data_IF_255777021220
#
_entry.id   IF_255777021220
#
_cell.length_a   1.000
_cell.length_b   1.000
_cell.length_c   1.000
_cell.angle_alpha   90.00
_cell.angle_beta   90.00
_cell.angle_gamma   90.00
#
_symmetry.space_group_name_H-M   'P 1'
#
loop_
_entity.id
_entity.type
_entity.pdbx_description
1 polymer ?
#
# COMPACT_ATOMS: atom_id res chain seq x y z
N UNK A 1 -8.51 8.44 10.34
CA UNK A 1 -7.04 8.46 11.24
C UNK A 1 -6.80 9.56 10.70
N UNK A 2 -5.57 10.39 11.60
CA UNK A 2 -4.91 11.73 10.81
C UNK A 2 -3.36 11.67 11.12
N UNK A 3 -2.59 11.46 10.42
CA UNK A 3 -1.66 11.19 10.01
C UNK A 3 -0.96 12.63 10.64
N UNK A 4 0.26 12.58 11.08
CA UNK A 4 0.83 14.14 11.68
C UNK A 4 2.29 14.01 10.99
N UNK A 5 2.88 14.85 10.82
CA UNK A 5 4.38 14.77 10.91
C UNK A 5 4.62 14.45 12.04
N UNK A 6 6.21 13.73 12.21
CA UNK A 6 6.61 13.12 13.20
C UNK A 6 6.28 11.90 13.70
N UNK A 7 4.93 11.53 13.52
CA UNK A 7 4.82 10.00 13.66
C UNK A 7 5.35 9.15 13.37
N UNK A 8 5.51 7.68 14.27
CA UNK A 8 6.16 7.10 14.18
C UNK A 8 4.97 5.61 14.37
N UNK A 9 4.98 5.04 12.61
CA UNK A 9 4.67 4.28 12.00
C UNK A 9 5.62 2.46 12.38
N UNK A 10 5.34 2.22 13.48
CA UNK A 10 6.67 0.66 13.71
C UNK A 10 7.68 1.63 13.26
N UNK A 11 8.82 1.23 12.64
CA UNK A 11 10.08 1.79 11.74
C UNK A 11 10.15 2.96 11.02
N UNK A 12 9.11 2.91 10.76
CA UNK A 12 8.58 4.54 9.61
C UNK A 12 8.65 5.68 10.78
N UNK A 13 9.66 6.49 10.68
CA UNK A 13 9.08 7.40 11.05
C UNK A 13 8.88 8.85 9.63
N UNK A 14 7.44 9.57 9.90
CA UNK A 14 6.78 10.21 9.20
C UNK A 14 7.39 11.57 8.88
N UNK A 15 7.47 12.12 8.01
CA UNK A 15 8.20 13.53 8.15
C UNK A 15 7.70 14.46 7.68
N UNK A 16 7.20 14.42 6.59
CA UNK A 16 6.35 15.47 5.52
C UNK A 16 4.95 14.71 4.83
N UNK A 17 3.54 15.28 4.79
CA UNK A 17 2.99 14.94 3.63
C UNK A 17 3.43 15.42 2.31
N UNK A 18 3.70 15.01 1.42
CA UNK A 18 3.79 14.82 0.22
C UNK A 18 2.82 14.94 -1.16
N UNK A 19 1.75 14.69 -1.17
CA UNK A 19 0.47 14.77 -1.72
C UNK A 19 -0.50 14.50 -0.79
N UNK A 20 -2.03 14.95 -0.97
CA UNK A 20 -3.19 14.38 -1.15
C UNK A 20 -4.24 14.69 -2.16
N UNK A 21 -5.29 13.41 -2.22
CA UNK A 21 -5.67 13.55 -3.33
C UNK A 21 -7.13 12.33 -2.95
N UNK A 22 -8.22 12.54 -4.13
CA UNK A 22 -9.24 11.26 -3.52
C UNK A 22 -9.25 10.07 -2.40
N UNK A 23 -8.38 9.49 -2.60
CA UNK A 23 -8.10 7.91 -2.43
C UNK A 23 -7.15 8.22 -1.14
N UNK A 24 -6.41 8.98 -0.83
CA UNK A 24 -5.95 9.04 0.21
C UNK A 24 -4.73 10.02 0.52
N UNK A 25 -4.02 9.72 1.02
CA UNK A 25 -2.83 11.13 1.63
C UNK A 25 -1.08 10.28 1.34
N UNK A 26 -0.55 10.43 0.31
CA UNK A 26 0.72 10.49 0.68
C UNK A 26 1.85 10.93 1.52
N UNK A 27 2.83 10.42 2.21
CA UNK A 27 3.30 10.90 3.43
C UNK A 27 4.94 10.22 2.69
N UNK A 28 5.63 11.43 2.98
CA UNK A 28 7.04 10.49 2.95
C UNK A 28 7.35 10.29 4.33
N UNK A 29 8.25 9.91 4.91
CA UNK A 29 8.80 8.99 5.54
C UNK A 29 10.37 8.56 5.83
N UNK A 30 11.03 7.92 6.74
CA UNK A 30 12.13 7.51 6.72
C UNK A 30 12.77 6.34 7.28
N UNK A 31 12.68 4.93 6.61
CA UNK A 31 12.54 3.72 6.72
C UNK A 31 13.89 3.55 7.85
N UNK A 32 14.13 3.29 9.18
CA UNK A 32 15.02 3.12 10.34
C UNK A 32 15.50 1.87 10.01
N UNK A 33 14.79 0.90 9.03
CA UNK A 33 15.46 -0.42 9.39
C UNK A 33 16.39 -0.47 8.12
N UNK A 34 16.20 0.44 7.31
CA UNK A 34 16.84 -0.02 5.67
C UNK A 34 17.49 1.45 5.33
N UNK A 35 17.48 2.14 6.47
CA UNK A 35 17.90 4.00 6.12
C UNK A 35 17.82 4.54 4.95
N UNK A 36 16.78 4.64 4.88
CA UNK A 36 16.24 5.08 3.40
C UNK A 36 15.19 6.02 3.42
N UNK A 37 14.75 6.73 2.48
CA UNK A 37 13.36 7.79 2.85
C UNK A 37 12.46 6.77 1.69
N UNK A 38 11.39 6.40 1.94
CA UNK A 38 10.34 6.28 1.46
C UNK A 38 9.32 6.93 1.30
N UNK A 39 7.79 6.89 0.83
CA UNK A 39 6.54 6.89 0.66
C UNK A 39 5.45 6.19 0.89
N UNK A 40 5.09 6.54 1.59
CA UNK A 40 4.09 5.79 2.81
C UNK A 40 1.98 6.22 1.75
N UNK A 41 1.91 5.34 1.31
CA UNK A 41 0.43 5.52 0.93
C UNK A 41 -0.68 5.31 2.28
N UNK A 42 -1.53 6.26 2.30
CA UNK A 42 -2.46 6.14 3.24
C UNK A 42 -4.08 6.02 2.96
N UNK A 43 -4.72 4.78 2.47
CA UNK A 43 -6.11 5.28 2.17
C UNK A 43 -6.69 5.41 3.58
N UNK A 44 -7.95 6.61 2.75
CA UNK A 44 -9.10 6.73 3.68
C UNK A 44 -9.84 5.38 4.43
N UNK A 45 -10.60 5.64 5.07
CA UNK A 45 -11.07 4.25 6.09
C UNK A 45 -12.40 3.81 4.82
N UNK A 46 -12.81 5.09 4.46
CA UNK A 46 -13.60 4.28 2.98
C UNK A 46 -13.12 3.64 1.99
N UNK A 47 -12.20 3.45 1.48
CA UNK A 47 -11.40 2.41 0.86
C UNK A 47 -11.18 0.99 1.72
N UNK A 48 -10.96 0.95 2.82
CA UNK A 48 -10.74 -0.26 3.22
C UNK A 48 -12.16 -0.84 3.63
N UNK A 49 -13.11 -0.63 3.76
CA UNK A 49 -14.68 -1.07 3.63
C UNK A 49 -14.98 -1.88 2.21
N UNK A 50 -14.26 -1.86 1.11
CA UNK A 50 -14.22 -2.41 -0.39
C UNK A 50 -13.48 -3.26 -0.36
N UNK A 51 -12.20 -3.11 0.26
CA UNK A 51 -11.46 -3.81 0.36
C UNK A 51 -11.15 -5.48 0.83
N UNK A 52 -12.63 -5.43 1.19
CA UNK A 52 -13.18 -7.11 1.19
C UNK A 52 -13.33 -7.89 0.08
N UNK A 53 -13.04 -6.92 -0.84
CA UNK A 53 -13.62 -7.52 -2.38
C UNK A 53 -12.20 -7.48 -2.78
N UNK A 54 -10.87 -7.88 -2.45
CA UNK A 54 -9.72 -8.89 -2.61
C UNK A 54 -10.63 -10.69 -2.51
N UNK A 55 -11.27 -10.72 -3.24
CA UNK A 55 -11.11 -11.78 -4.06
C UNK A 55 -10.36 -12.02 -5.46
N UNK A 56 -8.74 -12.65 -4.02
CA UNK A 56 -7.57 -13.79 -4.35
C UNK A 56 -8.63 -14.73 -5.23
N UNK A 57 -9.42 -14.86 -6.58
CA UNK A 57 -9.16 -15.63 -7.47
C UNK A 57 -7.85 -16.70 -8.02
N UNK A 58 -7.11 -17.32 -6.75
CA UNK A 58 -6.31 -18.40 -7.59
C UNK A 58 -6.71 -19.18 -8.27
N UNK A 59 -7.27 -18.76 -9.30
CA UNK A 59 -7.30 -19.79 -10.24
C UNK A 59 -6.14 -20.47 -10.78
N UNK A 60 -6.58 -21.71 -9.65
CA UNK A 60 -5.89 -22.71 -10.15
C UNK A 60 -6.25 -23.39 -11.29
N UNK A 61 -5.19 -24.27 -12.19
CA UNK A 61 -5.14 -24.98 -12.99
C UNK A 61 -5.49 -24.44 -14.32
N UNK A 62 -4.79 -24.37 -14.99
CA UNK A 62 -4.99 -25.44 -16.48
C UNK A 62 -3.40 -25.71 -17.36
N UNK A 63 -2.44 -26.29 -17.05
CA UNK A 63 -2.11 -27.07 -17.87
C UNK A 63 -2.21 -27.09 -19.88
N UNK A 64 -1.93 -26.61 -20.32
CA UNK A 64 -1.99 -26.62 -21.97
C UNK A 64 -0.70 -26.60 -22.38
N UNK A 65 -0.37 -27.73 -22.18
CA UNK A 65 0.82 -28.28 -22.97
C UNK A 65 -0.21 -29.45 -24.10
N UNK A 66 -0.36 -29.55 -25.22
CA UNK A 66 -0.33 -30.73 -26.65
C UNK A 66 -0.62 -29.57 -28.02
N UNK A 67 0.79 -29.32 -28.27
CA UNK A 67 1.31 -30.49 -29.88
C UNK A 67 -0.18 -30.59 -30.78
N UNK A 68 0.97 -29.69 -32.05
CA UNK A 68 0.45 -30.04 -33.44
C UNK A 68 -0.52 -29.73 -34.54
N UNK A 69 0.36 -28.68 -35.10
CA UNK A 69 -0.45 -28.26 -36.55
C UNK A 69 0.25 -27.75 -37.28
#
# INVERSE_FOLDING_TARGET
MSLSPGANLGHYNVTALIGEGGIGQAWQATDTQLDRQVALKVLSEAFYLDSDRSSWSSSTGRRCGTQLG
#
